data_IF_584161784670
#
_entry.id   IF_584161784670
#
_cell.length_a   1.000
_cell.length_b   1.000
_cell.length_c   1.000
_cell.angle_alpha   90.00
_cell.angle_beta   90.00
_cell.angle_gamma   90.00
#
_symmetry.space_group_name_H-M   'P 1'
#
loop_
_entity.id
_entity.type
_entity.pdbx_description
1 polymer ?
#
# COMPACT_ATOMS: atom_id res chain seq x y z
N UNK A 1 16.10 15.14 6.51
CA UNK A 1 16.02 14.11 5.70
C UNK A 1 14.50 13.57 5.75
N UNK A 2 13.93 13.77 4.75
CA UNK A 2 12.20 13.74 5.12
C UNK A 2 12.06 11.69 4.65
N UNK A 3 10.83 11.69 5.77
CA UNK A 3 10.47 10.54 5.76
C UNK A 3 9.71 10.24 5.41
N UNK A 4 9.34 9.25 4.08
CA UNK A 4 7.73 8.68 3.20
C UNK A 4 7.06 7.93 4.57
N UNK A 5 6.31 8.26 4.82
CA UNK A 5 5.00 7.10 5.55
C UNK A 5 4.32 6.56 4.46
N UNK A 6 4.04 5.07 4.32
CA UNK A 6 2.90 4.40 3.62
C UNK A 6 2.11 3.69 4.45
N UNK A 7 0.63 3.80 4.17
CA UNK A 7 -0.10 3.71 5.35
C UNK A 7 -1.07 2.88 4.44
N UNK A 8 -1.37 1.32 4.39
CA UNK A 8 -2.06 0.48 4.05
C UNK A 8 -3.14 -0.14 4.75
N UNK A 9 -4.34 0.19 4.02
CA UNK A 9 -5.94 -0.01 4.98
C UNK A 9 -6.72 -0.76 4.02
N UNK A 10 -7.07 -1.95 4.15
CA UNK A 10 -8.07 -2.79 3.73
C UNK A 10 -9.65 -2.43 4.53
N UNK A 11 -10.36 -1.53 2.99
CA UNK A 11 -11.76 -1.09 2.83
C UNK A 11 -12.50 -2.30 2.59
N UNK A 12 -13.76 -1.83 3.02
CA UNK A 12 -14.94 -3.24 2.65
C UNK A 12 -14.95 -2.84 1.23
N UNK A 13 -14.95 -4.59 1.02
CA UNK A 13 -15.09 -4.46 -0.70
C UNK A 13 -13.31 -5.43 -0.75
N UNK A 14 -13.68 -5.78 -1.99
CA UNK A 14 -12.04 -6.25 -3.06
C UNK A 14 -11.01 -5.23 -3.05
N UNK A 15 -11.16 -3.95 -2.68
CA UNK A 15 -10.39 -2.67 -2.26
C UNK A 15 -9.20 -2.05 -1.27
N UNK A 16 -8.51 -1.60 -1.30
CA UNK A 16 -7.36 -1.24 -0.05
C UNK A 16 -7.13 0.69 -0.59
N UNK A 17 -7.08 1.12 0.66
CA UNK A 17 -6.80 2.67 0.59
C UNK A 17 -5.35 2.94 0.74
N UNK A 18 -4.09 3.32 -0.32
CA UNK A 18 -2.85 3.07 -0.03
C UNK A 18 -2.79 4.85 0.59
N UNK A 19 -2.17 5.36 1.52
CA UNK A 19 -2.09 6.73 1.72
C UNK A 19 -0.37 6.55 1.94
N UNK A 20 -0.22 7.99 1.64
CA UNK A 20 1.59 8.60 1.69
C UNK A 20 0.92 10.33 1.83
N UNK A 21 2.39 10.00 3.14
CA UNK A 21 2.42 11.12 3.33
C UNK A 21 4.08 11.33 4.12
N UNK A 22 4.31 12.70 4.07
CA UNK A 22 5.73 12.74 4.33
C UNK A 22 6.07 13.10 6.18
N UNK A 23 5.62 14.60 6.13
CA UNK A 23 6.10 14.91 7.78
C UNK A 23 4.37 15.44 8.47
N UNK A 24 3.38 15.47 7.96
CA UNK A 24 2.12 15.77 8.34
C UNK A 24 0.84 15.10 8.15
N UNK A 25 0.79 13.60 9.01
CA UNK A 25 -0.39 12.84 8.90
C UNK A 25 -1.94 13.50 8.54
N UNK A 26 -1.94 14.67 8.68
CA UNK A 26 -3.02 15.21 8.02
C UNK A 26 -3.14 15.01 6.98
N UNK A 27 -2.30 15.44 6.35
CA UNK A 27 -1.88 15.97 4.66
C UNK A 27 -0.92 14.66 4.02
N UNK A 28 -1.97 13.74 3.55
CA UNK A 28 -1.91 12.50 2.76
C UNK A 28 -2.50 12.88 1.46
N UNK A 29 -2.26 12.22 0.71
CA UNK A 29 -2.74 11.77 -0.45
C UNK A 29 -2.99 10.52 -0.50
N UNK A 30 -4.40 10.19 -1.31
CA UNK A 30 -4.97 8.39 -0.93
C UNK A 30 -5.39 8.22 -2.39
N UNK A 31 -5.32 6.97 -2.84
CA UNK A 31 -5.49 6.11 -3.91
C UNK A 31 -6.31 4.78 -3.25
N UNK A 32 -7.27 4.51 -3.81
CA UNK A 32 -7.83 3.26 -3.99
C UNK A 32 -7.17 2.24 -5.02
N UNK A 33 -7.07 1.15 -4.43
CA UNK A 33 -6.12 0.25 -5.49
C UNK A 33 -7.36 -0.82 -5.09
N UNK A 34 -7.66 -2.32 -6.48
CA UNK A 34 -7.93 -2.81 -6.06
C UNK A 34 -7.38 -4.11 -5.45
N UNK A 35 -7.43 -5.24 -4.84
CA UNK A 35 -7.21 -5.76 -3.81
C UNK A 35 -6.61 -6.81 -4.61
N UNK A 36 -6.71 -7.40 -5.32
CA UNK A 36 -5.81 -7.86 -6.71
C UNK A 36 -5.01 -7.82 -7.13
N UNK A 37 -4.32 -6.56 -7.20
CA UNK A 37 -3.09 -6.00 -7.94
C UNK A 37 -1.86 -6.21 -6.79
N UNK A 38 -3.12 -5.84 -5.16
CA UNK A 38 -1.88 -5.80 -3.95
C UNK A 38 -1.29 -7.46 -3.90
N UNK A 39 -2.55 -8.36 -4.20
CA UNK A 39 -1.88 -10.29 -3.71
C UNK A 39 -1.07 -10.16 -4.88
N UNK A 40 -1.36 -9.81 -6.26
CA UNK A 40 -0.38 -10.44 -6.93
C UNK A 40 1.21 -9.98 -6.69
N UNK A 41 1.38 -8.93 -6.53
CA UNK A 41 2.42 -8.06 -5.67
C UNK A 41 2.83 -9.07 -4.11
N UNK A 42 1.95 -9.97 -3.40
CA UNK A 42 2.74 -10.42 -2.66
C UNK A 42 3.27 -12.03 -2.89
N UNK A 43 2.61 -12.68 -4.10
CA UNK A 43 2.86 -13.48 -4.58
C UNK A 43 3.92 -13.58 -5.28
N UNK A 44 4.80 -12.39 -6.23
CA UNK A 44 5.55 -12.12 -6.73
C UNK A 44 6.89 -11.47 -5.42
N UNK A 45 6.63 -11.20 -4.56
CA UNK A 45 8.00 -10.91 -3.68
C UNK A 45 7.94 -12.23 -2.50
N UNK A 46 6.76 -13.13 -2.56
CA UNK A 46 6.94 -14.46 -1.74
C UNK A 46 7.50 -15.56 -2.67
N UNK A 47 7.84 -15.45 -4.10
CA UNK A 47 8.15 -16.35 -5.25
C UNK A 47 9.79 -15.98 -4.96
N UNK A 48 10.41 -14.64 -4.98
CA UNK A 48 11.83 -14.22 -4.99
C UNK A 48 12.59 -14.63 -3.48
N UNK A 49 11.50 -15.02 -2.54
CA UNK A 49 12.41 -15.11 -1.32
C UNK A 49 12.85 -16.96 -0.85
N UNK A 50 11.88 -17.81 -2.25
CA UNK A 50 12.87 -19.44 -2.47
C UNK A 50 13.86 -19.44 -3.25
N UNK A 51 14.33 -18.46 -3.57
CA UNK A 51 15.57 -19.23 -4.81
C UNK A 51 17.17 -19.02 -3.67
#
# INVERSE_FOLDING_TARGET
>A
MQILHLDLKAVAGNYVELRYFTDNYNQYERRTLPLSEITDLSKSAQRNQTM
#
